data_IF_333482334334
#
_entry.id   IF_333482334334
#
_cell.length_a   1.000
_cell.length_b   1.000
_cell.length_c   1.000
_cell.angle_alpha   90.00
_cell.angle_beta   90.00
_cell.angle_gamma   90.00
#
_symmetry.space_group_name_H-M   'P 1'
#
loop_
_entity.id
_entity.type
_entity.pdbx_description
1 polymer ?
#
# COMPACT_ATOMS: atom_id res chain seq x y z
N UNK A 1 5.98 12.40 -0.33
CA UNK A 1 4.92 12.81 0.75
C UNK A 1 4.71 14.13 0.82
N UNK A 2 3.62 14.36 0.57
CA UNK A 2 3.55 15.95 0.91
C UNK A 2 3.33 16.02 2.24
N UNK A 3 2.94 15.26 3.32
CA UNK A 3 2.72 15.50 4.77
C UNK A 3 3.75 14.70 5.52
N UNK A 4 3.80 15.49 6.89
CA UNK A 4 4.85 14.58 7.70
C UNK A 4 3.99 12.54 7.87
N UNK A 5 4.77 11.89 8.09
CA UNK A 5 3.91 10.78 8.55
C UNK A 5 4.94 10.09 9.42
N UNK A 6 4.62 9.27 10.63
CA UNK A 6 5.12 8.66 11.84
C UNK A 6 5.44 7.07 11.08
N UNK A 7 6.56 6.97 11.99
CA UNK A 7 7.36 5.41 12.19
C UNK A 7 7.80 5.48 13.51
N UNK A 8 8.15 4.03 13.93
CA UNK A 8 8.49 3.43 15.03
C UNK A 8 10.02 3.12 14.55
N UNK A 9 11.42 4.06 15.55
CA UNK A 9 12.49 4.06 15.01
C UNK A 9 12.95 2.68 15.64
N UNK A 10 14.14 2.10 15.95
CA UNK A 10 15.28 1.04 16.01
C UNK A 10 14.77 0.99 17.34
N UNK A 11 15.05 2.15 18.25
CA UNK A 11 14.14 1.53 19.68
C UNK A 11 12.64 1.47 20.43
N UNK A 12 12.10 1.63 18.72
CA UNK A 12 10.55 1.33 19.00
C UNK A 12 9.50 2.72 19.71
N UNK A 13 10.46 3.50 19.63
CA UNK A 13 9.61 5.05 20.08
C UNK A 13 8.99 5.52 18.57
N UNK A 14 7.83 6.07 18.80
CA UNK A 14 6.99 6.57 18.02
C UNK A 14 8.03 7.97 17.51
N UNK A 15 8.05 8.18 16.36
CA UNK A 15 8.84 9.20 15.76
C UNK A 15 8.28 9.96 14.42
N UNK A 16 8.12 10.63 14.17
CA UNK A 16 7.84 12.11 13.01
C UNK A 16 9.00 11.60 11.78
N UNK A 17 8.99 11.53 10.85
CA UNK A 17 9.70 11.86 9.75
C UNK A 17 8.71 13.33 8.88
N UNK A 18 9.70 13.62 8.69
CA UNK A 18 9.69 14.46 7.67
C UNK A 18 9.40 14.55 6.44
N UNK A 19 8.95 16.01 5.96
CA UNK A 19 8.11 15.80 4.37
C UNK A 19 9.51 15.11 3.57
N UNK A 20 8.57 14.17 2.66
CA UNK A 20 9.68 13.44 1.59
C UNK A 20 10.92 12.57 2.56
N UNK A 21 10.81 12.49 3.81
CA UNK A 21 12.02 11.17 4.44
C UNK A 21 11.13 9.81 4.55
N UNK A 22 12.26 9.35 4.38
CA UNK A 22 12.01 7.51 4.29
C UNK A 22 11.72 7.26 5.69
N UNK A 23 10.88 5.96 5.55
CA UNK A 23 10.31 5.74 7.18
C UNK A 23 10.69 4.16 7.01
N UNK A 24 11.63 4.15 7.26
CA UNK A 24 12.31 2.55 8.15
C UNK A 24 11.81 1.52 9.35
N UNK A 25 10.98 1.33 9.10
CA UNK A 25 10.14 0.94 10.33
C UNK A 25 10.83 -0.12 11.12
N UNK A 26 10.02 -0.40 12.48
CA UNK A 26 10.55 -1.48 13.92
C UNK A 26 8.94 -1.58 14.15
N UNK A 27 9.06 -2.95 14.20
CA UNK A 27 8.02 -3.13 15.51
C UNK A 27 8.65 -2.55 16.69
N UNK A 28 7.41 -2.03 17.68
CA UNK A 28 7.81 -1.60 18.24
C UNK A 28 7.92 -2.21 19.94
N UNK A 29 7.83 -3.23 19.66
CA UNK A 29 7.51 -4.24 20.89
C UNK A 29 8.89 -5.25 21.05
N UNK A 30 9.20 -6.05 19.46
CA UNK A 30 10.53 -6.98 19.43
C UNK A 30 11.80 -5.86 18.59
N UNK A 31 11.48 -5.13 18.41
CA UNK A 31 12.24 -3.88 17.88
C UNK A 31 12.83 -4.11 16.30
N UNK A 32 12.15 -5.06 15.70
CA UNK A 32 12.51 -5.87 14.50
C UNK A 32 12.21 -5.12 13.26
N UNK A 33 13.40 -4.86 12.40
CA UNK A 33 13.43 -4.01 11.71
C UNK A 33 12.24 -4.64 10.58
N UNK A 34 11.07 -3.58 9.95
CA UNK A 34 9.71 -4.23 9.12
C UNK A 34 10.28 -3.64 7.90
N UNK A 35 11.04 -2.63 7.49
CA UNK A 35 11.96 -2.16 6.10
C UNK A 35 11.35 -0.52 5.93
N UNK A 36 11.50 -0.44 4.38
CA UNK A 36 10.66 0.70 4.01
C UNK A 36 9.45 0.73 3.95
N UNK A 37 8.58 1.54 4.81
CA UNK A 37 7.19 1.82 4.54
C UNK A 37 6.37 3.05 3.66
N UNK A 38 5.64 2.43 2.34
CA UNK A 38 4.98 3.02 1.78
C UNK A 38 3.48 2.85 1.84
N UNK A 39 2.69 3.97 2.44
CA UNK A 39 1.37 3.68 2.10
C UNK A 39 0.38 5.10 1.60
N UNK A 40 -0.91 4.40 1.63
CA UNK A 40 -1.67 5.57 0.88
C UNK A 40 -1.84 6.74 1.17
N UNK A 41 -3.31 7.17 1.04
CA UNK A 41 -3.18 8.44 1.55
C UNK A 41 -4.55 7.71 3.12
N UNK A 42 -4.44 8.09 3.87
CA UNK A 42 -5.43 8.09 5.04
C UNK A 42 -5.71 9.77 5.77
N UNK A 43 -7.09 9.47 6.53
CA UNK A 43 -7.18 10.07 7.31
C UNK A 43 -7.52 9.52 9.28
N UNK A 44 -7.16 10.39 9.83
CA UNK A 44 -7.34 9.36 11.26
C UNK A 44 -8.78 10.57 11.79
N UNK A 45 -10.03 10.37 12.00
CA UNK A 45 -10.70 10.96 12.64
C UNK A 45 -10.95 10.72 13.78
N UNK A 46 -10.53 9.86 14.44
CA UNK A 46 -9.85 9.65 15.93
C UNK A 46 -9.16 10.90 16.61
N UNK A 47 -10.20 11.62 17.70
CA UNK A 47 -9.36 12.76 18.14
C UNK A 47 -8.07 12.52 19.67
N UNK A 48 -7.48 13.17 19.39
CA UNK A 48 -6.36 12.74 20.71
C UNK A 48 -5.42 11.70 20.88
N UNK A 49 -5.09 10.69 19.45
CA UNK A 49 -4.94 9.26 19.28
C UNK A 49 -3.75 9.19 20.03
N UNK A 50 -2.44 10.16 20.70
CA UNK A 50 -1.49 9.81 21.44
C UNK A 50 -2.14 9.76 23.39
N UNK A 51 -3.64 9.80 23.91
CA UNK A 51 -4.06 9.59 24.73
C UNK A 51 -5.23 9.81 24.77
N UNK A 52 -5.49 8.92 24.18
CA UNK A 52 -7.20 8.08 23.86
C UNK A 52 -8.23 7.86 24.97
N UNK A 53 -9.21 8.90 24.86
CA UNK A 53 -10.02 9.12 25.96
C UNK A 53 -11.46 8.20 25.09
N UNK A 54 -12.34 7.78 25.89
CA UNK A 54 -13.96 7.54 24.89
C UNK A 54 -14.42 8.64 24.65
N UNK A 55 -14.84 8.35 23.32
CA UNK A 55 -15.62 9.87 22.86
C UNK A 55 -16.79 9.35 21.75
N UNK A 56 -17.50 9.91 21.32
CA UNK A 56 -18.84 10.05 20.32
C UNK A 56 -18.29 10.79 18.90
N UNK A 57 -18.40 9.63 17.67
CA UNK A 57 -18.24 10.91 16.34
C UNK A 57 -18.98 10.14 15.66
N UNK A 58 -19.32 11.35 14.82
CA UNK A 58 -20.26 10.81 13.66
C UNK A 58 -19.39 10.95 12.52
N UNK A 59 -19.97 9.25 12.05
CA UNK A 59 -19.09 8.81 11.22
C UNK A 59 -20.00 9.08 9.87
N UNK A 60 -19.40 9.67 8.13
CA UNK A 60 -19.63 9.26 7.08
C UNK A 60 -20.11 8.41 6.28
N UNK A 61 -20.86 8.05 5.65
CA UNK A 61 -21.47 6.76 5.01
C UNK A 61 -20.11 6.45 3.91
N UNK A 62 -19.16 5.74 4.72
CA UNK A 62 -17.97 4.68 4.23
C UNK A 62 -17.35 4.16 4.97
N UNK A 63 -16.52 3.18 4.51
CA UNK A 63 -15.42 2.16 5.76
C UNK A 63 -14.57 2.83 6.38
N UNK A 64 -14.54 2.60 7.47
CA UNK A 64 -13.67 2.71 8.31
C UNK A 64 -12.71 1.61 8.64
N UNK A 65 -11.35 1.70 9.58
CA UNK A 65 -10.49 1.11 9.91
C UNK A 65 -10.14 1.67 11.09
N UNK A 66 -10.52 0.39 12.72
CA UNK A 66 -10.31 0.64 13.81
C UNK A 66 -9.40 0.26 14.35
N UNK A 67 -8.00 0.71 15.05
CA UNK A 67 -7.17 -0.01 15.43
C UNK A 67 -6.72 0.95 16.58
N UNK A 68 -5.75 0.04 17.85
CA UNK A 68 -5.58 1.05 18.77
C UNK A 68 -3.79 0.31 19.12
N UNK A 69 -3.34 0.44 20.43
CA UNK A 69 -1.92 0.07 20.30
C UNK A 69 -2.36 -0.07 22.11
N UNK A 70 -1.53 -0.85 22.94
CA UNK A 70 -1.47 -1.17 24.07
C UNK A 70 -2.45 -2.68 24.66
N UNK A 71 -2.62 -2.67 25.95
CA UNK A 71 -3.33 -3.89 26.42
C UNK A 71 -4.78 -3.71 26.58
N UNK A 72 -5.20 -3.23 25.74
CA UNK A 72 -6.75 -2.43 26.13
C UNK A 72 -7.53 -2.91 24.82
N UNK A 73 -8.75 -2.03 25.33
CA UNK A 73 -9.34 -2.27 23.82
C UNK A 73 -10.41 -1.09 23.65
N UNK A 74 -10.67 -0.84 22.15
CA UNK A 74 -11.93 -0.22 22.01
C UNK A 74 -13.11 -0.73 21.44
N UNK A 75 -14.30 -0.57 22.01
CA UNK A 75 -15.21 -1.28 22.31
C UNK A 75 -16.53 0.09 21.20
N UNK A 76 -17.16 -0.32 20.01
CA UNK A 76 -17.86 0.52 19.66
C UNK A 76 -19.49 0.12 19.84
N UNK A 77 -20.05 1.04 20.16
CA UNK A 77 -21.77 1.07 19.99
C UNK A 77 -22.09 2.09 19.17
N UNK A 78 -23.69 2.08 19.05
CA UNK A 78 -24.37 3.21 18.14
C UNK A 78 -24.40 2.97 16.86
N UNK A 79 -24.46 3.48 16.34
CA UNK A 79 -24.49 3.09 14.27
C UNK A 79 -23.50 1.91 14.01
N UNK A 80 -22.61 1.67 14.95
CA UNK A 80 -21.52 0.76 14.69
C UNK A 80 -21.13 -0.46 15.75
N UNK A 81 -21.09 -1.69 16.17
CA UNK A 81 -20.35 -2.35 16.97
C UNK A 81 -19.47 -3.04 16.78
N UNK A 82 -18.60 -3.81 17.85
CA UNK A 82 -17.73 -4.85 17.73
C UNK A 82 -16.78 -3.70 18.93
N UNK A 83 -15.79 -4.96 18.47
CA UNK A 83 -14.13 -4.32 19.52
C UNK A 83 -12.73 -4.57 19.02
N UNK A 84 -12.12 -3.33 18.47
CA UNK A 84 -11.06 -2.65 18.58
C UNK A 84 -9.95 -3.66 19.58
N UNK A 85 -9.01 -4.61 19.48
CA UNK A 85 -7.77 -4.54 20.03
C UNK A 85 -6.55 -4.61 18.95
N UNK A 86 -5.29 -4.15 19.71
CA UNK A 86 -4.13 -4.30 19.28
C UNK A 86 -4.04 -5.54 17.86
N UNK A 87 -4.13 -6.32 18.40
CA UNK A 87 -4.10 -7.60 18.10
C UNK A 87 -5.03 -8.35 17.06
N UNK A 88 -6.33 -7.46 17.22
CA UNK A 88 -7.16 -7.76 16.58
C UNK A 88 -8.14 -6.47 16.03
N UNK A 89 -7.81 -5.80 14.61
CA UNK A 89 -7.96 -4.09 14.53
C UNK A 89 -9.70 -4.69 13.85
N UNK A 90 -10.49 -3.70 13.91
CA UNK A 90 -11.74 -4.09 12.95
C UNK A 90 -11.95 -3.10 12.13
N UNK A 91 -12.87 -3.56 11.03
CA UNK A 91 -13.36 -2.96 10.19
C UNK A 91 -14.81 -2.63 10.21
N UNK A 92 -15.29 -1.22 9.67
CA UNK A 92 -16.28 -1.21 9.49
C UNK A 92 -17.19 -0.13 8.51
N UNK A 93 -18.42 -0.77 8.34
CA UNK A 93 -19.12 0.48 6.95
C UNK A 93 -20.24 0.83 7.32
N UNK A 94 -20.19 1.42 7.16
CA UNK A 94 -21.52 2.47 7.28
C UNK A 94 -22.40 2.59 6.05
N UNK A 95 -23.47 3.00 5.53
CA UNK A 95 -24.49 3.38 4.37
C UNK A 95 -24.89 4.31 4.69
N UNK A 96 -24.90 5.07 5.70
CA UNK A 96 -25.20 6.35 5.71
C UNK A 96 -24.33 6.70 7.47
N UNK A 97 -24.52 8.44 7.52
CA UNK A 97 -23.75 8.87 7.98
C UNK A 97 -24.22 8.52 9.49
N UNK A 98 -23.73 8.29 10.44
CA UNK A 98 -24.42 7.55 11.95
C UNK A 98 -23.46 7.82 13.01
N UNK A 99 -23.94 8.13 14.22
CA UNK A 99 -23.03 8.53 15.36
C UNK A 99 -22.52 7.01 15.99
N UNK A 100 -21.71 7.00 16.14
CA UNK A 100 -20.65 5.81 17.20
C UNK A 100 -19.73 6.46 18.27
N UNK A 101 -20.05 5.64 19.64
CA UNK A 101 -19.53 5.77 20.55
C UNK A 101 -18.08 4.63 20.51
N UNK A 102 -16.70 5.57 20.55
CA UNK A 102 -15.53 4.88 20.95
C UNK A 102 -15.15 4.68 22.39
N UNK A 103 -15.42 3.05 23.32
CA UNK A 103 -15.77 3.31 24.69
C UNK A 103 -13.86 2.69 24.76
N UNK A 104 -13.07 3.73 25.12
CA UNK A 104 -11.59 3.15 24.97
C UNK A 104 -11.54 2.89 26.74
N UNK A 105 -10.23 1.54 26.46
CA UNK A 105 -9.76 1.09 27.89
C UNK A 105 -8.68 0.55 27.37
N UNK A 106 -7.61 0.97 28.56
CA UNK A 106 -6.24 1.02 28.23
C UNK A 106 -5.84 1.24 26.89
N UNK A 107 -6.20 1.94 26.08
CA UNK A 107 -5.62 1.56 25.05
C UNK A 107 -4.52 2.95 25.25
N UNK A 108 -3.18 3.00 24.53
CA UNK A 108 -2.19 4.13 24.98
C UNK A 108 -1.59 4.90 22.90
N UNK A 109 -2.92 4.35 22.26
CA UNK A 109 -2.59 4.83 21.00
C UNK A 109 -4.06 4.30 20.24
N UNK A 110 -4.93 5.52 19.71
CA UNK A 110 -6.50 4.77 19.19
C UNK A 110 -6.37 6.05 17.99
N UNK A 111 -6.84 4.86 17.02
CA UNK A 111 -6.96 5.72 15.39
C UNK A 111 -8.08 5.13 14.78
N UNK A 112 -8.72 6.12 13.81
CA UNK A 112 -10.16 5.70 13.41
C UNK A 112 -10.11 5.98 11.79
N UNK A 113 -9.73 5.11 10.91
CA UNK A 113 -9.05 5.89 9.55
C UNK A 113 -9.98 5.07 8.48
N UNK A 114 -9.96 6.35 7.59
CA UNK A 114 -10.58 5.99 6.34
C UNK A 114 -9.55 6.20 5.00
N UNK A 115 -10.04 6.15 3.83
CA UNK A 115 -9.00 6.27 2.76
C UNK A 115 -10.20 7.10 1.32
N UNK A 116 -9.52 7.74 0.93
CA UNK A 116 -10.36 9.18 0.34
C UNK A 116 -10.28 8.66 -0.94
N UNK A 117 -9.35 7.73 -1.41
CA UNK A 117 -8.68 7.39 -2.76
C UNK A 117 -9.65 6.49 -3.17
N UNK A 118 -9.76 5.61 -2.21
CA UNK A 118 -9.99 3.69 -1.96
C UNK A 118 -11.50 3.53 -1.52
N UNK A 119 -11.69 4.55 -0.65
CA UNK A 119 -12.96 3.72 0.43
C UNK A 119 -12.50 2.57 1.01
N UNK A 120 -11.08 2.59 1.03
CA UNK A 120 -10.54 1.07 1.33
C UNK A 120 -10.64 1.02 2.87
N UNK A 121 -11.02 0.73 3.72
CA UNK A 121 -10.72 0.56 4.83
C UNK A 121 -9.99 -1.06 5.13
N UNK A 122 -9.13 -1.28 4.34
CA UNK A 122 -8.08 -2.04 4.37
C UNK A 122 -7.45 -2.11 5.97
N UNK A 123 -5.97 -3.44 6.34
CA UNK A 123 -5.41 -3.31 7.29
C UNK A 123 -5.20 -1.57 7.99
N UNK A 124 -5.35 -1.24 9.39
CA UNK A 124 -4.55 -0.36 9.75
C UNK A 124 -3.54 0.21 8.64
N UNK A 125 -3.45 1.53 9.10
CA UNK A 125 -1.60 2.38 8.69
C UNK A 125 -0.81 2.66 9.63
N UNK A 126 0.25 3.10 9.55
CA UNK A 126 0.84 3.73 10.67
C UNK A 126 0.49 4.52 11.36
N UNK A 127 0.78 4.63 12.70
CA UNK A 127 -0.14 6.08 13.83
C UNK A 127 -0.15 7.59 12.65
N UNK A 128 -1.11 8.12 12.96
CA UNK A 128 -1.83 9.61 12.33
C UNK A 128 -1.99 10.19 13.45
N UNK A 129 -1.31 10.96 14.07
CA UNK A 129 -1.39 11.72 15.77
C UNK A 129 -2.20 12.88 14.96
N UNK A 130 -2.99 12.95 16.10
CA UNK A 130 -4.62 13.65 16.02
C UNK A 130 -4.39 14.77 17.20
N UNK A 131 -4.58 16.13 17.17
CA UNK A 131 -4.98 17.33 18.62
C UNK A 131 -5.91 17.69 18.09
N UNK A 132 -7.02 17.28 18.70
CA UNK A 132 -8.47 18.15 18.60
C UNK A 132 -9.24 18.21 17.34
N UNK A 133 -8.32 17.63 16.16
CA UNK A 133 -8.82 18.15 14.82
C UNK A 133 -8.16 16.82 13.92
N UNK A 134 -9.11 16.29 13.22
CA UNK A 134 -9.32 15.14 12.30
C UNK A 134 -7.68 15.38 11.59
N UNK A 135 -6.62 14.28 11.18
CA UNK A 135 -5.18 14.50 10.67
C UNK A 135 -5.55 13.34 9.23
N UNK A 136 -4.99 14.30 8.36
CA UNK A 136 -4.91 13.34 7.00
C UNK A 136 -3.25 13.17 6.55
N UNK A 137 -2.87 12.43 6.39
CA UNK A 137 -1.46 12.05 5.66
C UNK A 137 -1.62 11.37 4.21
N UNK A 138 -0.90 12.14 3.59
CA UNK A 138 -0.85 12.01 2.26
C UNK A 138 -0.09 10.86 1.21
N UNK A 139 -0.54 10.08 0.26
CA UNK A 139 0.22 8.59 0.01
C UNK A 139 2.00 9.19 0.10
N UNK A 140 2.43 7.82 0.20
CA UNK A 140 3.95 7.87 0.09
C UNK A 140 4.23 7.77 -1.36
N UNK A 141 5.17 8.18 -2.41
CA UNK A 141 5.81 8.32 -3.51
C UNK A 141 7.17 7.57 -3.52
N UNK A 142 6.90 6.85 -3.93
CA UNK A 142 8.58 6.51 -3.90
C UNK A 142 9.00 5.95 -5.29
N UNK A 143 9.82 7.15 -6.15
CA UNK A 143 10.61 7.00 -7.50
C UNK A 143 11.95 7.73 -7.64
N UNK A 144 12.37 7.43 -8.33
CA UNK A 144 13.76 8.31 -9.12
C UNK A 144 13.77 8.44 -9.91
N UNK A 145 14.54 9.70 -10.31
CA UNK A 145 14.29 10.41 -11.65
C UNK A 145 16.34 9.90 -11.98
N UNK A 146 16.79 9.32 -11.34
CA UNK A 146 18.04 8.35 -11.44
C UNK A 146 18.16 7.44 -12.11
N UNK A 147 18.01 7.17 -13.23
CA UNK A 147 18.05 5.98 -13.99
C UNK A 147 19.29 5.62 -14.58
N UNK A 148 20.52 6.32 -14.01
CA UNK A 148 21.97 5.81 -14.74
C UNK A 148 21.99 4.52 -14.44
N UNK A 149 21.76 3.73 -13.91
CA UNK A 149 22.11 2.26 -13.79
C UNK A 149 21.51 1.69 -14.51
N UNK A 150 19.92 1.83 -15.33
CA UNK A 150 19.27 0.95 -16.33
C UNK A 150 20.07 0.67 -17.14
N UNK A 151 19.97 -0.42 -17.84
CA UNK A 151 20.65 -0.90 -19.06
C UNK A 151 19.09 -1.42 -19.76
N UNK A 152 19.10 -0.58 -20.57
CA UNK A 152 17.27 -0.56 -21.69
C UNK A 152 17.84 -1.95 -22.77
N UNK A 153 18.92 -2.56 -22.74
CA UNK A 153 19.17 -3.75 -23.93
C UNK A 153 19.09 -5.27 -23.14
N UNK A 154 19.34 -5.04 -21.62
CA UNK A 154 19.03 -6.37 -21.05
C UNK A 154 18.90 -6.41 -19.18
N UNK A 155 17.71 -6.86 -19.10
CA UNK A 155 17.93 -7.40 -17.09
C UNK A 155 16.83 -7.51 -16.66
N UNK A 156 16.86 -7.84 -15.57
CA UNK A 156 16.17 -8.82 -14.81
C UNK A 156 15.64 -8.07 -13.79
N UNK A 157 14.43 -8.17 -13.30
CA UNK A 157 13.06 -7.50 -12.02
C UNK A 157 12.60 -8.62 -11.75
N UNK A 158 12.87 -8.56 -10.16
CA UNK A 158 12.39 -9.69 -9.20
C UNK A 158 11.10 -8.78 -8.46
N UNK A 159 10.01 -9.70 -8.01
CA UNK A 159 9.08 -8.82 -7.15
C UNK A 159 8.22 -9.89 -6.14
N UNK A 160 8.35 -9.86 -4.86
CA UNK A 160 7.63 -10.89 -4.48
C UNK A 160 6.77 -9.56 -3.13
N UNK A 161 5.47 -9.69 -3.62
CA UNK A 161 4.29 -9.74 -2.50
C UNK A 161 3.34 -10.49 -2.66
N UNK A 162 2.85 -9.55 -1.37
CA UNK A 162 1.36 -9.84 -0.98
C UNK A 162 0.31 -8.98 -1.59
N UNK A 163 -1.00 -9.45 -2.17
CA UNK A 163 -1.63 -8.38 -2.69
C UNK A 163 -3.29 -8.61 -1.34
N UNK A 164 -3.32 -7.52 -1.23
CA UNK A 164 -3.80 -6.99 -0.10
C UNK A 164 -5.43 -6.51 -0.20
N UNK A 165 -5.18 -5.74 -1.65
CA UNK A 165 -6.50 -5.09 -2.38
C UNK A 165 -6.54 -5.55 -3.54
N UNK A 166 -8.14 -5.86 -4.17
CA UNK A 166 -8.58 -6.29 -5.83
C UNK A 166 -8.99 -5.35 -6.58
N UNK A 167 -8.03 -4.70 -7.29
CA UNK A 167 -8.22 -3.34 -7.69
C UNK A 167 -7.37 -3.93 -9.36
N UNK A 168 -7.96 -2.95 -10.51
CA UNK A 168 -7.29 -2.84 -11.80
C UNK A 168 -6.42 -1.69 -11.81
N UNK A 169 -4.82 -2.16 -12.29
CA UNK A 169 -3.67 -1.43 -12.77
C UNK A 169 -3.11 -0.64 -11.89
N UNK A 170 -3.23 -1.41 -10.59
CA UNK A 170 -1.88 -1.07 -9.40
C UNK A 170 -1.04 -1.57 -9.84
N UNK A 171 0.60 -0.81 -10.43
CA UNK A 171 1.55 -1.00 -10.54
C UNK A 171 2.40 -1.56 -9.10
N UNK A 172 3.22 -2.24 -8.86
CA UNK A 172 3.72 -2.59 -8.50
C UNK A 172 5.30 -2.46 -8.31
N UNK A 173 5.83 -2.31 -9.18
CA UNK A 173 6.75 -1.60 -9.95
C UNK A 173 6.77 -0.71 -11.17
N UNK A 174 7.42 0.27 -11.81
CA UNK A 174 7.45 0.36 -13.06
C UNK A 174 8.50 1.33 -13.46
N UNK A 175 9.55 0.94 -14.40
CA UNK A 175 10.41 1.65 -15.33
C UNK A 175 9.66 2.24 -16.42
N UNK A 176 9.92 3.66 -16.49
CA UNK A 176 9.20 4.54 -17.44
C UNK A 176 9.65 5.85 -18.23
N UNK A 177 9.20 6.40 -19.27
CA UNK A 177 9.72 7.85 -19.64
C UNK A 177 9.11 8.91 -19.03
N UNK A 178 7.63 8.02 -17.96
CA UNK A 178 6.67 8.94 -17.35
C UNK A 178 5.72 9.06 -18.08
N UNK A 179 5.40 8.11 -19.30
CA UNK A 179 4.07 8.27 -19.98
C UNK A 179 3.84 6.71 -20.00
N UNK A 180 2.42 6.17 -20.19
CA UNK A 180 2.11 5.01 -20.44
C UNK A 180 2.68 4.40 -21.86
N UNK A 181 2.97 5.07 -22.46
CA UNK A 181 3.67 4.58 -23.72
C UNK A 181 5.00 4.04 -24.07
N UNK A 182 5.76 4.19 -22.69
CA UNK A 182 7.74 3.70 -22.80
C UNK A 182 7.23 3.28 -21.64
N UNK A 183 7.03 2.30 -21.50
CA UNK A 183 6.89 1.59 -19.75
C UNK A 183 7.50 -0.17 -20.18
N UNK A 184 8.26 -0.31 -18.89
CA UNK A 184 8.21 -2.08 -18.47
C UNK A 184 7.68 -1.72 -17.12
N UNK A 185 6.77 -2.94 -16.81
CA UNK A 185 6.11 -2.94 -14.82
C UNK A 185 5.64 -4.01 -14.86
N UNK A 186 5.26 -4.56 -13.66
CA UNK A 186 4.67 -5.13 -12.96
C UNK A 186 3.30 -5.05 -12.39
N UNK A 187 2.16 -5.12 -13.02
CA UNK A 187 0.44 -4.84 -12.41
C UNK A 187 -0.27 -5.83 -11.84
N UNK A 188 -1.23 -5.19 -11.51
CA UNK A 188 -2.33 -6.34 -10.94
C UNK A 188 -3.46 -5.83 -11.49
N UNK A 189 -4.23 -6.88 -11.90
CA UNK A 189 -5.65 -6.84 -12.16
C UNK A 189 -6.73 -6.90 -11.37
N UNK A 190 -8.37 -6.24 -11.65
CA UNK A 190 -9.55 -6.68 -11.01
C UNK A 190 -9.88 -8.26 -10.92
N UNK A 191 -9.35 -8.63 -11.61
CA UNK A 191 -9.37 -10.08 -12.13
C UNK A 191 -8.40 -11.38 -11.09
N UNK A 192 -7.66 -10.95 -10.35
CA UNK A 192 -7.02 -11.44 -9.91
C UNK A 192 -5.47 -11.89 -10.73
N UNK A 193 -5.69 -11.53 -11.22
CA UNK A 193 -4.01 -11.68 -12.60
C UNK A 193 -2.51 -10.69 -12.03
N UNK A 194 -1.55 -11.25 -12.17
CA UNK A 194 -0.79 -10.53 -12.31
C UNK A 194 0.07 -10.59 -13.85
N UNK A 195 0.52 -8.84 -13.88
CA UNK A 195 0.18 -8.74 -15.85
C UNK A 195 1.88 -8.03 -15.90
N UNK A 196 2.67 -8.75 -16.72
CA UNK A 196 3.93 -7.95 -17.04
C UNK A 196 3.19 -6.52 -18.04
N UNK A 197 3.62 -5.67 -17.73
CA UNK A 197 3.81 -4.61 -18.83
C UNK A 197 4.84 -3.84 -19.52
N UNK A 198 5.02 -4.27 -21.33
CA UNK A 198 5.72 -4.05 -21.65
C UNK A 198 5.21 -3.40 -22.84
N UNK A 199 6.02 -2.22 -22.87
CA UNK A 199 5.64 -0.80 -24.15
C UNK A 199 6.86 -0.22 -24.81
N UNK A 200 6.52 0.14 -26.13
CA UNK A 200 7.57 0.66 -26.87
C UNK A 200 6.57 1.03 -27.92
N UNK A 201 6.14 2.99 -27.62
CA UNK A 201 5.85 4.00 -28.82
C UNK A 201 4.10 3.23 -28.60
N UNK A 202 3.56 3.18 -27.81
CA UNK A 202 2.35 2.86 -27.75
C UNK A 202 1.91 1.52 -28.13
N UNK A 203 2.73 0.63 -28.70
CA UNK A 203 2.98 -0.44 -28.92
C UNK A 203 2.55 -1.56 -27.94
N UNK A 204 1.67 -2.00 -27.55
CA UNK A 204 1.17 -2.72 -26.04
C UNK A 204 2.00 -3.83 -27.39
N UNK A 205 3.08 -5.24 -26.17
CA UNK A 205 3.70 -5.87 -26.12
C UNK A 205 3.27 -7.10 -25.61
N UNK A 206 2.56 -7.15 -24.38
CA UNK A 206 2.02 -8.06 -23.57
C UNK A 206 0.39 -7.93 -23.03
N UNK A 207 -0.39 -8.59 -24.08
CA UNK A 207 -1.85 -8.76 -23.81
C UNK A 207 -2.34 -10.31 -23.46
N UNK A 208 -1.75 -10.58 -22.28
CA UNK A 208 -1.68 -11.58 -22.05
C UNK A 208 -1.07 -12.16 -20.13
N UNK A 209 -2.51 -12.26 -19.17
CA UNK A 209 -2.02 -12.49 -18.20
C UNK A 209 -2.35 -13.85 -17.67
N UNK A 210 -1.34 -14.24 -16.96
CA UNK A 210 -1.44 -15.70 -16.28
C UNK A 210 -3.09 -15.97 -16.48
N UNK A 211 -3.43 -17.43 -16.06
CA UNK A 211 -4.46 -18.02 -15.85
C UNK A 211 -4.32 -18.38 -13.88
N UNK A 212 -2.96 -18.42 -13.79
CA UNK A 212 -2.84 -18.12 -12.50
C UNK A 212 -2.79 -17.28 -11.36
N UNK A 213 -4.15 -17.08 -10.83
CA UNK A 213 -4.60 -16.31 -10.00
C UNK A 213 -3.23 -15.73 -8.86
N UNK A 214 -3.65 -14.95 -8.50
CA UNK A 214 -2.98 -14.58 -7.19
C UNK A 214 -4.14 -13.94 -6.43
N UNK A 215 -4.78 -14.91 -5.15
CA UNK A 215 -5.50 -14.26 -4.88
C UNK A 215 -5.40 -13.29 -3.36
N UNK A 216 -6.54 -12.85 -3.34
CA UNK A 216 -6.18 -11.72 -2.08
C UNK A 216 -5.30 -12.82 -0.52
N UNK A 217 -3.94 -11.95 0.05
CA UNK A 217 -3.49 -12.29 0.99
C UNK A 217 -2.45 -13.79 0.63
N UNK A 218 -2.27 -14.49 -0.62
CA UNK A 218 -1.29 -15.05 -1.34
C UNK A 218 -0.22 -14.08 -1.43
N UNK A 219 0.92 -15.01 -1.10
CA UNK A 219 2.77 -14.27 -1.58
C UNK A 219 2.90 -14.41 -3.16
N UNK A 220 3.11 -13.76 -3.61
CA UNK A 220 3.22 -13.45 -5.26
C UNK A 220 4.34 -13.24 -5.85
N UNK A 221 5.32 -14.41 -6.70
CA UNK A 221 6.43 -14.43 -7.15
C UNK A 221 6.36 -14.08 -8.41
N UNK A 222 7.18 -12.85 -9.04
CA UNK A 222 6.92 -12.43 -10.38
C UNK A 222 8.45 -12.42 -10.76
N UNK A 223 8.77 -12.59 -11.76
CA UNK A 223 10.05 -11.97 -12.68
C UNK A 223 9.56 -12.16 -13.62
N UNK A 224 10.70 -10.97 -14.72
CA UNK A 224 10.66 -10.90 -15.98
C UNK A 224 11.97 -10.73 -16.11
N UNK A 225 12.59 -10.74 -17.23
CA UNK A 225 14.11 -10.78 -18.21
C UNK A 225 13.86 -10.61 -19.06
N UNK A 226 14.50 -9.70 -19.40
CA UNK A 226 14.63 -9.04 -20.87
C UNK A 226 15.78 -9.33 -21.37
N UNK A 227 15.57 -9.36 -23.19
CA UNK A 227 17.32 -8.95 -23.91
C UNK A 227 16.55 -8.45 -25.23
N UNK A 228 17.45 -8.23 -25.89
CA UNK A 228 17.29 -7.85 -27.18
C UNK A 228 15.85 -8.20 -27.87
N UNK A 229 14.94 -8.05 -28.05
CA UNK A 229 13.92 -9.12 -28.92
C UNK A 229 13.49 -10.23 -27.88
N UNK A 230 13.60 -10.28 -26.82
CA UNK A 230 14.01 -11.71 -26.41
C UNK A 230 13.00 -11.27 -24.85
N UNK A 231 11.98 -12.04 -23.93
CA UNK A 231 11.35 -11.73 -22.96
C UNK A 231 11.28 -12.97 -22.20
N UNK A 232 10.83 -12.89 -21.14
CA UNK A 232 10.83 -14.23 -20.40
C UNK A 232 9.91 -13.98 -18.91
N UNK A 233 9.07 -14.20 -18.58
CA UNK A 233 8.15 -13.79 -17.85
C UNK A 233 8.37 -15.12 -16.92
N UNK A 234 7.47 -15.05 -15.81
CA UNK A 234 8.07 -16.23 -14.63
C UNK A 234 7.08 -15.55 -13.08
N UNK A 235 6.05 -16.54 -13.04
CA UNK A 235 5.28 -16.54 -11.88
C UNK A 235 5.11 -17.55 -10.97
N UNK A 236 5.34 -17.72 -9.57
CA UNK A 236 5.55 -18.63 -8.54
C UNK A 236 6.68 -19.65 -9.18
N UNK A 237 7.87 -19.24 -9.99
CA UNK A 237 8.67 -20.25 -10.28
C UNK A 237 8.46 -20.69 -11.60
N UNK A 238 7.42 -20.68 -11.96
CA UNK A 238 7.11 -21.46 -13.65
C UNK A 238 7.32 -20.17 -14.81
N UNK A 239 7.77 -20.37 -15.39
CA UNK A 239 7.50 -19.92 -16.63
C UNK A 239 6.13 -19.71 -17.68
N UNK A 240 5.67 -18.35 -17.50
CA UNK A 240 4.40 -18.48 -18.23
C UNK A 240 4.61 -17.66 -19.62
N UNK A 241 5.94 -16.79 -19.87
CA UNK A 241 6.06 -16.57 -21.35
C UNK A 241 7.28 -17.21 -21.54
N UNK A 242 7.66 -17.06 -22.75
CA UNK A 242 9.17 -17.51 -23.44
C UNK A 242 9.26 -16.80 -25.30
N UNK A 243 10.10 -16.42 -25.40
CA UNK A 243 10.61 -16.56 -26.53
C UNK A 243 10.68 -14.81 -27.79
N UNK A 244 11.46 -15.16 -28.62
CA UNK A 244 11.63 -13.91 -29.79
C UNK A 244 10.25 -12.83 -29.87
N UNK A 245 10.14 -12.44 -29.35
CA UNK A 245 8.94 -11.16 -29.02
C UNK A 245 9.07 -10.09 -29.82
N UNK A 246 7.98 -9.66 -31.03
CA UNK A 246 8.60 -8.02 -31.68
C UNK A 246 8.46 -7.16 -30.61
N UNK A 247 8.42 -7.13 -29.00
CA UNK A 247 8.73 -6.16 -28.55
C UNK A 247 9.95 -5.59 -28.34
N UNK A 248 10.23 -4.64 -28.47
CA UNK A 248 11.39 -3.68 -28.24
C UNK A 248 11.95 -2.96 -26.58
N UNK A 249 12.47 -2.92 -26.14
CA UNK A 249 12.43 -2.35 -24.96
C UNK A 249 11.89 -0.90 -24.47
N UNK A 250 11.85 -0.30 -23.57
CA UNK A 250 11.29 1.10 -23.15
C UNK A 250 12.74 2.11 -23.68
N UNK A 251 12.49 2.78 -24.74
CA UNK A 251 13.12 3.92 -25.19
C UNK A 251 13.06 5.16 -24.41
N UNK A 252 14.14 5.87 -23.82
CA UNK A 252 13.91 7.24 -23.38
C UNK A 252 13.74 7.48 -21.70
N UNK A 253 14.24 6.07 -21.13
CA UNK A 253 13.41 5.92 -19.69
C UNK A 253 14.44 6.97 -18.47
N UNK A 254 13.22 7.48 -17.89
CA UNK A 254 13.74 8.66 -17.22
C UNK A 254 13.42 8.58 -15.57
N UNK A 255 12.22 7.21 -15.23
CA UNK A 255 11.44 7.26 -14.24
C UNK A 255 11.63 5.55 -13.52
N UNK A 256 11.68 5.73 -12.54
CA UNK A 256 11.47 4.57 -11.72
C UNK A 256 10.77 4.70 -10.20
#
# INVERSE_FOLDING_TARGET
RASPGWYYDSAGVLTEAAINAPRFDHDPDSKVPLGLRLEDERTNVFLNSAAPVTQDITLTAQAYSVSMRGAGSITLSGANTGVATEAAPLIIALASAGLTTFTVTGATFGQVEWAAASNDASAPSTSIVTQGVPVTRDADLCFTNDVSWYNPVTGTFYAEMIRNIQETGRVIWQVSDGSNNNRWGFETSSTQRANLALRENATNTILTSSNDTFPLGATAKMASAIGNLDLEHYLNGLRVLTGRQTAGVPIGVNLL
#
